data_IF_407233748808
#
_entry.id   IF_407233748808
#
_cell.length_a   1.000
_cell.length_b   1.000
_cell.length_c   1.000
_cell.angle_alpha   90.00
_cell.angle_beta   90.00
_cell.angle_gamma   90.00
#
_symmetry.space_group_name_H-M   'P 1'
#
loop_
_entity.id
_entity.type
_entity.pdbx_description
1 polymer ?
#
# COMPACT_ATOMS: atom_id res chain seq x y z
N UNK A 1 -12.40 -2.53 -21.35
CA UNK A 1 -11.24 -3.04 -20.61
C UNK A 1 -10.49 -2.08 -20.40
N UNK A 2 -9.96 -1.30 -21.79
CA UNK A 2 -8.90 -0.26 -21.18
C UNK A 2 -9.15 0.90 -19.92
N UNK A 3 -10.14 0.77 -19.96
CA UNK A 3 -9.90 2.02 -18.21
C UNK A 3 -9.76 1.43 -17.35
N UNK A 4 -10.13 0.03 -17.01
CA UNK A 4 -9.75 -0.28 -15.85
C UNK A 4 -8.21 -0.47 -15.69
N UNK A 5 -7.31 -0.63 -16.78
CA UNK A 5 -6.38 -0.08 -17.14
C UNK A 5 -5.77 1.38 -16.92
N UNK A 6 -6.47 2.24 -17.15
CA UNK A 6 -6.20 3.30 -16.77
C UNK A 6 -6.49 3.63 -14.98
N UNK A 7 -7.04 3.60 -14.58
CA UNK A 7 -7.12 3.83 -13.30
C UNK A 7 -6.33 2.84 -12.24
N UNK A 8 -6.22 1.82 -12.76
CA UNK A 8 -4.89 1.08 -11.90
C UNK A 8 -3.84 2.05 -12.37
N UNK A 9 -3.24 2.21 -13.56
CA UNK A 9 -1.92 2.76 -13.72
C UNK A 9 -2.41 4.44 -13.23
N UNK A 10 -3.37 5.14 -13.28
CA UNK A 10 -3.41 6.38 -12.46
C UNK A 10 -3.47 6.74 -11.24
N UNK A 11 -4.13 5.15 -10.44
CA UNK A 11 -3.79 5.05 -8.59
C UNK A 11 -2.34 4.34 -8.64
N UNK A 12 -1.62 4.09 -9.56
CA UNK A 12 0.16 3.88 -9.18
C UNK A 12 0.99 4.95 -9.49
N UNK A 13 0.53 5.85 -11.03
CA UNK A 13 1.07 7.11 -10.82
C UNK A 13 1.08 8.11 -9.74
N UNK A 14 -0.24 7.98 -8.57
CA UNK A 14 -0.78 9.32 -7.53
C UNK A 14 0.28 8.43 -6.20
N UNK A 15 0.20 7.42 -5.84
CA UNK A 15 0.83 6.62 -5.15
C UNK A 15 2.47 7.06 -5.41
N UNK A 16 3.19 7.00 -6.47
CA UNK A 16 4.28 7.06 -6.93
C UNK A 16 4.50 8.58 -6.73
N UNK A 17 3.62 9.19 -6.78
CA UNK A 17 3.88 10.79 -6.85
C UNK A 17 3.52 11.29 -5.39
N UNK A 18 3.08 10.88 -4.74
CA UNK A 18 2.64 10.62 -3.18
C UNK A 18 3.68 10.26 -1.94
N UNK A 19 4.72 9.29 -3.04
CA UNK A 19 6.17 8.62 -2.48
C UNK A 19 6.98 10.21 -2.89
N UNK A 20 7.20 10.17 -4.22
CA UNK A 20 8.21 11.06 -4.41
C UNK A 20 8.28 12.21 -3.64
N UNK A 21 7.17 13.05 -3.47
CA UNK A 21 6.64 14.41 -2.81
C UNK A 21 7.24 13.93 -1.22
N UNK A 22 7.39 12.82 -0.67
CA UNK A 22 7.94 12.58 1.31
C UNK A 22 9.08 12.48 0.59
N UNK A 23 10.15 11.92 -0.72
CA UNK A 23 11.20 12.24 -0.36
C UNK A 23 12.12 13.61 -0.84
N UNK A 24 11.16 14.44 -0.84
CA UNK A 24 11.73 15.67 -1.10
C UNK A 24 12.08 16.53 0.26
N UNK A 25 13.33 17.00 0.52
CA UNK A 25 13.37 16.92 2.33
C UNK A 25 12.59 18.95 2.42
N UNK A 26 11.72 19.46 2.80
CA UNK A 26 11.40 20.47 3.20
C UNK A 26 9.81 20.97 2.07
N UNK A 27 9.87 19.86 1.57
CA UNK A 27 8.40 19.68 0.60
C UNK A 27 7.00 19.56 2.07
N UNK A 28 6.74 21.08 2.85
CA UNK A 28 5.89 21.37 3.23
C UNK A 28 4.50 21.35 2.29
N UNK A 29 3.42 20.32 3.19
CA UNK A 29 2.19 20.33 2.52
C UNK A 29 1.74 19.87 1.24
N UNK A 30 1.79 18.60 1.03
CA UNK A 30 1.29 18.14 0.30
C UNK A 30 -0.18 17.47 0.69
N UNK A 31 -1.38 17.43 -0.17
CA UNK A 31 -2.65 16.48 0.12
C UNK A 31 -2.18 15.73 1.38
N UNK A 32 -2.79 15.12 2.50
CA UNK A 32 -2.69 14.43 3.67
C UNK A 32 -2.51 12.98 2.98
N UNK A 33 -1.84 12.38 3.02
CA UNK A 33 -1.85 10.66 2.57
C UNK A 33 -3.15 10.10 2.89
N UNK A 34 -3.72 10.27 3.85
CA UNK A 34 -5.03 10.01 4.03
C UNK A 34 -5.96 10.33 2.86
N UNK A 35 -5.90 11.30 2.29
CA UNK A 35 -7.27 11.79 1.52
C UNK A 35 -6.84 11.19 0.05
N UNK A 36 -5.29 10.96 -0.57
CA UNK A 36 -4.96 10.24 -1.38
C UNK A 36 -5.52 8.86 -1.36
N UNK A 37 -5.76 8.14 0.32
CA UNK A 37 -6.02 7.01 -0.26
C UNK A 37 -7.46 6.84 -0.15
N UNK A 38 -7.93 7.43 0.45
CA UNK A 38 -9.67 7.29 0.71
C UNK A 38 -9.98 7.46 -0.32
N UNK A 39 -9.75 9.22 -1.33
CA UNK A 39 -10.07 9.43 -2.63
C UNK A 39 -10.16 8.04 -3.83
N UNK A 40 -8.89 7.92 -3.78
CA UNK A 40 -8.61 5.90 -4.49
C UNK A 40 -9.08 4.61 -4.20
N UNK A 41 -9.32 4.70 -3.28
CA UNK A 41 -10.07 3.43 -2.40
C UNK A 41 -11.59 3.75 -2.78
N UNK A 42 -11.80 5.18 -2.89
CA UNK A 42 -13.42 5.16 -3.02
C UNK A 42 -13.83 5.59 -4.50
N UNK A 43 -12.72 5.93 -5.58
CA UNK A 43 -12.64 6.10 -6.41
C UNK A 43 -12.95 4.11 -7.30
N UNK A 44 -11.77 3.21 -6.70
CA UNK A 44 -11.70 1.88 -7.21
C UNK A 44 -13.19 1.10 -6.57
N UNK A 45 -13.84 1.54 -5.38
CA UNK A 45 -15.26 0.71 -4.84
C UNK A 45 -16.57 1.41 -5.69
N UNK A 46 -16.15 2.39 -6.07
CA UNK A 46 -17.20 2.71 -7.02
C UNK A 46 -17.33 2.57 -8.36
N UNK A 47 -16.21 2.48 -8.85
CA UNK A 47 -15.54 1.89 -10.37
C UNK A 47 -16.40 0.23 -10.22
N UNK A 48 -16.09 -0.52 -9.17
CA UNK A 48 -16.30 -1.64 -9.31
C UNK A 48 -18.09 -2.20 -8.83
N UNK A 49 -18.37 -1.12 -8.08
CA UNK A 49 -19.86 -1.15 -7.75
C UNK A 49 -20.92 -0.51 -9.05
N UNK A 50 -20.54 0.64 -10.15
CA UNK A 50 -21.00 0.97 -11.20
C UNK A 50 -20.70 0.30 -12.25
N UNK A 51 -19.38 -0.92 -12.64
CA UNK A 51 -19.34 -1.15 -13.32
C UNK A 51 -19.03 -2.77 -13.98
N UNK A 52 -19.64 -3.61 -12.86
CA UNK A 52 -19.77 -4.71 -12.98
C UNK A 52 -20.89 -5.65 -12.51
N UNK A 53 -20.61 -6.75 -13.07
CA UNK A 53 -22.40 -7.33 -12.96
C UNK A 53 -22.37 -7.79 -11.34
N UNK A 54 -23.49 -7.57 -10.11
CA UNK A 54 -24.02 -8.07 -9.34
C UNK A 54 -24.24 -9.61 -9.22
N UNK A 55 -23.46 -10.45 -9.68
CA UNK A 55 -23.60 -12.03 -9.94
C UNK A 55 -22.84 -12.62 -8.56
N UNK A 56 -23.05 -13.56 -8.03
CA UNK A 56 -22.19 -14.39 -7.32
C UNK A 56 -22.31 -16.02 -7.56
N UNK A 57 -21.13 -16.17 -7.97
CA UNK A 57 -21.07 -18.01 -8.45
C UNK A 57 -21.45 -19.05 -7.07
N UNK A 58 -22.05 -20.12 -7.26
CA UNK A 58 -21.55 -20.83 -6.09
C UNK A 58 -20.65 -21.34 -5.59
N UNK A 59 -19.25 -21.15 -6.47
CA UNK A 59 -18.10 -21.61 -6.13
C UNK A 59 -17.27 -20.50 -5.43
N UNK A 60 -17.87 -19.82 -5.31
CA UNK A 60 -17.54 -17.93 -5.17
C UNK A 60 -16.60 -17.77 -4.68
N UNK A 61 -15.68 -19.04 -2.98
CA UNK A 61 -14.79 -19.08 -2.20
C UNK A 61 -13.88 -19.99 -2.99
N UNK A 62 -14.03 -21.20 -3.69
CA UNK A 62 -13.30 -22.04 -4.90
C UNK A 62 -12.26 -20.95 -5.45
N UNK A 63 -13.14 -20.01 -6.48
CA UNK A 63 -12.68 -19.33 -7.55
C UNK A 63 -11.96 -18.03 -7.33
N UNK A 64 -12.51 -17.59 -6.06
CA UNK A 64 -11.84 -16.42 -5.57
C UNK A 64 -10.37 -16.57 -5.19
N UNK A 65 -10.59 -17.76 -4.22
CA UNK A 65 -8.58 -18.04 -3.47
C UNK A 65 -7.86 -17.69 -4.19
N UNK A 66 -7.86 -18.70 -5.12
CA UNK A 66 -6.65 -18.41 -6.14
C UNK A 66 -5.99 -16.93 -6.74
N UNK A 67 -7.18 -16.51 -6.58
CA UNK A 67 -6.76 -14.76 -7.04
C UNK A 67 -6.23 -13.87 -6.14
N UNK A 68 -6.77 -13.89 -4.80
CA UNK A 68 -6.21 -13.39 -3.60
C UNK A 68 -4.70 -13.89 -3.35
N UNK A 69 -4.69 -15.10 -3.38
CA UNK A 69 -3.29 -15.90 -2.96
C UNK A 69 -2.14 -15.13 -4.39
N UNK A 70 -2.45 -15.58 -5.29
CA UNK A 70 -1.91 -14.92 -6.48
C UNK A 70 -1.14 -13.03 -6.18
N UNK A 71 -2.65 -12.25 -5.58
CA UNK A 71 -1.95 -10.74 -5.25
C UNK A 71 -1.06 -10.88 -4.18
N UNK A 72 -1.42 -11.69 -3.03
CA UNK A 72 -0.39 -11.95 -2.12
C UNK A 72 0.82 -12.27 -2.14
N UNK A 73 1.23 -13.55 -3.46
CA UNK A 73 2.81 -13.72 -3.63
C UNK A 73 3.22 -13.12 -4.73
N UNK A 74 2.55 -11.86 -5.08
CA UNK A 74 3.18 -10.99 -6.17
C UNK A 74 3.36 -9.87 -4.95
N UNK A 75 2.40 -9.17 -4.46
CA UNK A 75 2.39 -7.83 -3.76
C UNK A 75 3.53 -8.29 -2.08
N UNK A 76 3.85 -9.39 -1.51
CA UNK A 76 4.78 -9.34 -0.47
C UNK A 76 6.00 -9.23 -0.86
N UNK A 77 6.66 -9.83 -1.66
CA UNK A 77 8.69 -9.63 -2.87
C UNK A 77 8.36 -8.12 -2.99
N UNK A 78 7.09 -7.59 -3.90
CA UNK A 78 7.30 -6.29 -4.44
C UNK A 78 7.24 -5.17 -3.18
N UNK A 79 6.37 -5.60 -2.00
CA UNK A 79 6.31 -4.52 -0.57
C UNK A 79 8.15 -4.47 -0.10
N UNK A 80 8.55 -6.19 0.10
CA UNK A 80 10.36 -6.22 0.65
C UNK A 80 10.94 -5.04 -0.09
N UNK A 81 10.83 -5.29 -1.51
CA UNK A 81 11.66 -4.63 -2.29
C UNK A 81 11.68 -3.02 -1.99
N UNK A 82 10.24 -2.38 -2.53
CA UNK A 82 9.91 -1.30 -2.41
C UNK A 82 10.34 -0.31 -0.90
N UNK A 83 10.34 -1.37 -0.02
CA UNK A 83 10.78 -0.99 1.43
C UNK A 83 12.05 -0.65 1.37
N UNK A 84 12.67 -2.01 1.08
CA UNK A 84 14.48 -1.62 1.30
C UNK A 84 14.75 -0.72 0.54
N UNK A 85 14.31 -0.24 -0.91
CA UNK A 85 14.42 1.00 -1.46
C UNK A 85 14.38 2.26 -0.74
N UNK A 86 13.04 2.49 -0.23
CA UNK A 86 12.52 3.79 0.32
C UNK A 86 13.53 3.98 1.41
N UNK A 87 13.95 2.80 2.04
CA UNK A 87 14.95 3.17 3.38
C UNK A 87 16.71 3.71 3.53
N UNK A 88 16.58 3.35 1.82
CA UNK A 88 18.09 4.14 0.85
C UNK A 88 18.21 5.78 1.07
N UNK A 89 16.50 6.00 1.02
CA UNK A 89 16.46 7.27 0.66
C UNK A 89 16.36 8.01 1.92
N UNK A 90 16.65 7.39 3.22
CA UNK A 90 16.50 8.19 4.50
C UNK A 90 15.18 9.20 5.31
N UNK A 91 14.19 7.98 4.54
CA UNK A 91 12.73 7.66 4.95
C UNK A 91 12.17 7.42 6.13
N UNK A 92 11.93 8.26 7.12
CA UNK A 92 11.82 7.65 8.46
C UNK A 92 10.42 6.67 8.35
N UNK A 93 10.59 5.43 9.36
CA UNK A 93 9.19 4.43 9.29
C UNK A 93 8.04 5.62 9.55
N UNK A 94 7.26 4.95 9.44
CA UNK A 94 5.79 5.34 9.72
C UNK A 94 4.94 4.67 9.07
N UNK A 95 3.52 5.03 9.66
CA UNK A 95 2.05 4.06 9.61
C UNK A 95 1.77 4.53 7.66
N UNK A 96 1.73 6.32 7.37
CA UNK A 96 1.98 6.39 6.10
C UNK A 96 3.04 5.81 5.16
N UNK A 97 4.56 5.86 5.45
CA UNK A 97 5.20 5.20 4.91
C UNK A 97 4.74 3.83 4.05
N UNK A 98 4.64 3.02 5.33
CA UNK A 98 4.32 1.83 5.21
C UNK A 98 2.72 1.43 4.19
N UNK A 99 1.91 2.30 4.47
CA UNK A 99 0.80 2.21 3.43
C UNK A 99 1.17 2.54 2.09
N UNK A 100 1.83 3.45 1.70
CA UNK A 100 2.36 4.22 0.51
C UNK A 100 3.02 2.84 -0.08
N UNK A 101 4.08 2.23 0.37
CA UNK A 101 5.17 1.24 0.10
C UNK A 101 4.10 0.14 -0.37
N UNK A 102 3.46 -0.33 0.17
CA UNK A 102 2.58 -1.62 0.04
C UNK A 102 1.03 -0.95 -0.90
N UNK A 103 0.47 -0.65 -0.20
CA UNK A 103 -0.40 0.32 -1.74
C UNK A 103 0.28 0.10 -3.01
N UNK A 104 1.25 0.66 -3.57
CA UNK A 104 1.89 0.91 -4.63
C UNK A 104 2.63 -0.61 -4.94
N UNK A 105 2.72 -1.73 -4.35
CA UNK A 105 3.06 -3.39 -4.16
C UNK A 105 1.86 -3.75 -4.75
N UNK A 106 0.81 -3.45 -4.12
CA UNK A 106 -0.64 -3.97 -4.65
C UNK A 106 -1.15 -3.54 -5.95
N UNK A 107 -0.80 -2.09 -6.49
CA UNK A 107 -1.28 -1.83 -7.31
C UNK A 107 -0.59 -2.73 -8.57
N UNK A 108 0.97 -3.48 -8.39
CA UNK A 108 1.73 -3.60 -9.07
C UNK A 108 1.00 -5.25 -9.36
N UNK A 109 0.77 -5.53 -8.38
CA UNK A 109 0.32 -7.17 -8.17
C UNK A 109 -1.21 -7.28 -9.01
N UNK A 110 -2.18 -5.95 -8.64
CA UNK A 110 -3.82 -6.27 -9.35
C UNK A 110 -3.21 -5.97 -10.99
N UNK A 111 -2.18 -5.43 -11.37
CA UNK A 111 -1.85 -5.32 -12.72
C UNK A 111 -1.90 -6.70 -13.92
N UNK A 112 -1.07 -7.48 -13.60
CA UNK A 112 -1.72 -8.52 -14.03
C UNK A 112 -3.02 -9.51 -13.92
N UNK A 113 -3.31 -9.26 -12.27
CA UNK A 113 -4.35 -9.96 -12.08
C UNK A 113 -5.64 -9.60 -12.77
N UNK A 114 -5.55 -8.12 -13.13
CA UNK A 114 -6.77 -7.93 -14.63
C UNK A 114 -6.71 -8.47 -15.86
N UNK A 115 -5.70 -9.85 -16.66
CA UNK A 115 -5.30 -10.13 -17.22
C UNK A 115 -5.65 -11.39 -17.21
N UNK A 116 -4.93 -12.13 -15.85
CA UNK A 116 -5.64 -13.21 -15.83
C UNK A 116 -7.10 -13.92 -15.23
N UNK A 117 -7.61 -12.83 -14.28
CA UNK A 117 -8.64 -12.99 -13.63
C UNK A 117 -10.06 -13.23 -14.48
N UNK A 118 -10.86 -14.62 -15.01
CA UNK A 118 -11.66 -14.70 -15.75
C UNK A 118 -12.95 -14.16 -15.28
N UNK A 119 -13.32 -13.68 -13.65
CA UNK A 119 -14.72 -13.56 -12.95
C UNK A 119 -14.47 -12.19 -13.04
N UNK A 120 -15.16 -11.51 -13.50
CA UNK A 120 -15.25 -10.05 -13.64
C UNK A 120 -16.70 -9.52 -12.86
N UNK A 121 -17.24 -9.86 -11.73
CA UNK A 121 -18.35 -9.92 -11.06
C UNK A 121 -17.90 -9.23 -9.65
N UNK A 122 -18.98 -7.52 -9.90
CA UNK A 122 -18.67 -7.01 -8.65
C UNK A 122 -18.14 -7.32 -6.78
N UNK A 123 -18.95 -8.54 -6.65
CA UNK A 123 -18.85 -9.11 -5.13
C UNK A 123 -17.10 -9.98 -5.10
N UNK A 124 -16.66 -10.61 -6.57
CA UNK A 124 -15.55 -11.18 -6.61
C UNK A 124 -14.38 -10.07 -6.58
N UNK A 125 -14.30 -8.96 -7.45
CA UNK A 125 -13.43 -8.22 -7.22
C UNK A 125 -13.08 -7.42 -5.92
N UNK A 126 -14.45 -7.14 -5.60
CA UNK A 126 -14.57 -6.48 -3.82
C UNK A 126 -14.02 -7.11 -3.18
N UNK A 127 -14.49 -8.83 -2.78
CA UNK A 127 -13.93 -9.50 -1.96
C UNK A 127 -12.70 -9.76 -1.68
N UNK A 128 -12.20 -10.06 -3.14
CA UNK A 128 -10.64 -11.11 -3.53
C UNK A 128 -9.66 -9.91 -3.95
N UNK A 129 -9.88 -8.65 -4.40
CA UNK A 129 -8.58 -7.79 -4.88
C UNK A 129 -8.78 -7.05 -4.15
N UNK A 130 -9.84 -6.01 -4.06
CA UNK A 130 -10.09 -5.21 -3.29
C UNK A 130 -10.00 -4.99 -1.58
N UNK A 131 -10.64 -6.32 -1.21
CA UNK A 131 -10.77 -6.30 0.14
C UNK A 131 -9.30 -6.71 0.66
N UNK A 132 -8.59 -8.11 -0.72
CA UNK A 132 -7.43 -8.56 -0.20
C UNK A 132 -6.00 -7.15 0.14
N UNK A 133 -6.20 -6.20 -1.36
CA UNK A 133 -5.72 -4.83 -0.83
C UNK A 133 -5.94 -3.90 -0.20
N UNK A 134 -6.77 -4.17 0.87
CA UNK A 134 -7.23 -3.20 2.12
C UNK A 134 -6.72 -3.85 3.35
N UNK A 135 -6.39 -5.39 3.27
CA UNK A 135 -5.82 -5.75 4.41
C UNK A 135 -4.36 -6.01 4.09
N UNK A 136 -3.39 -5.68 2.91
CA UNK A 136 -2.23 -5.89 2.72
C UNK A 136 -1.65 -4.71 3.18
N UNK A 137 -2.39 -3.38 2.51
CA UNK A 137 -2.20 -1.99 2.91
C UNK A 137 -2.25 -1.24 4.46
N UNK A 138 -3.23 -2.27 5.16
CA UNK A 138 -3.66 -2.00 6.42
C UNK A 138 -2.17 -2.58 7.44
N UNK A 139 -1.89 -3.66 6.83
CA UNK A 139 -1.00 -4.40 7.31
C UNK A 139 0.34 -3.36 7.18
N UNK A 140 0.98 -3.53 6.00
CA UNK A 140 1.88 -2.12 5.61
C UNK A 140 1.55 -0.95 6.43
N UNK A 141 1.00 -0.51 6.88
CA UNK A 141 0.67 0.67 7.52
C UNK A 141 1.10 0.22 9.31
N UNK A 142 0.50 -0.85 9.77
CA UNK A 142 0.81 -1.01 11.08
C UNK A 142 2.52 -1.51 11.11
N UNK A 143 2.95 -2.24 9.93
CA UNK A 143 4.36 -2.13 9.85
C UNK A 143 5.72 -1.52 10.28
N UNK A 144 4.90 -0.13 9.64
CA UNK A 144 4.94 0.96 9.29
C UNK A 144 5.59 1.88 10.95
N UNK A 145 4.31 1.28 11.35
CA UNK A 145 4.08 2.21 12.61
C UNK A 145 5.28 1.98 13.81
N UNK A 146 5.11 0.48 13.82
CA UNK A 146 5.54 -0.57 14.59
C UNK A 146 7.14 -0.65 14.31
N UNK A 147 7.72 -0.43 12.87
CA UNK A 147 9.23 0.08 12.52
C UNK A 147 9.83 1.91 13.47
N UNK A 148 8.84 2.88 13.26
CA UNK A 148 8.93 3.66 13.35
C UNK A 148 9.15 3.75 14.78
N UNK A 149 8.18 3.42 16.12
CA UNK A 149 8.43 3.80 17.33
C UNK A 149 9.74 2.55 17.93
N UNK A 150 9.68 2.24 17.30
CA UNK A 150 11.53 1.09 17.94
C UNK A 150 12.79 2.11 17.14
N UNK A 151 12.68 3.18 15.83
CA UNK A 151 13.68 3.53 15.75
C UNK A 151 13.73 5.04 16.74
N UNK A 152 12.52 5.68 16.80
CA UNK A 152 12.85 6.28 18.03
C UNK A 152 12.81 6.04 18.81
N UNK A 153 12.75 4.83 19.70
CA UNK A 153 13.24 4.56 21.32
C UNK A 153 15.23 4.20 21.42
N UNK A 154 15.24 3.83 20.09
CA UNK A 154 17.02 3.34 20.22
C UNK A 154 17.72 5.07 19.89
N UNK A 155 16.94 6.13 19.12
CA UNK A 155 17.95 7.29 19.08
C UNK A 155 17.48 8.16 20.19
N UNK A 156 16.49 7.99 21.18
CA UNK A 156 16.34 8.53 22.27
C UNK A 156 17.47 7.64 23.41
N UNK A 157 17.39 6.79 23.24
CA UNK A 157 18.60 5.92 23.74
C UNK A 157 19.93 6.49 24.16
N UNK A 158 20.18 6.69 22.40
CA UNK A 158 21.88 6.54 22.59
C UNK A 158 21.76 8.43 22.81
N UNK A 159 20.87 9.51 22.30
CA UNK A 159 20.97 10.22 22.95
C UNK A 159 21.68 10.72 24.17
N UNK A 160 20.56 10.09 25.31
CA UNK A 160 21.29 9.81 26.41
C UNK A 160 22.59 9.10 27.09
N UNK A 161 23.00 8.57 26.17
CA UNK A 161 24.39 8.04 26.71
C UNK A 161 25.61 9.18 26.40
N UNK A 162 25.13 9.49 25.31
CA UNK A 162 26.04 11.12 24.98
C UNK A 162 26.27 11.75 25.89
N UNK A 163 25.20 11.90 26.21
CA UNK A 163 25.06 13.55 27.86
C UNK A 163 25.35 12.77 28.68
N UNK A 164 25.48 11.59 29.17
CA UNK A 164 25.76 10.99 30.21
C UNK A 164 27.42 11.16 30.19
N UNK A 165 28.31 11.12 29.22
CA UNK A 165 29.61 11.34 29.02
C UNK A 165 30.32 13.04 28.74
N UNK A 166 29.52 13.78 28.12
CA UNK A 166 29.81 15.01 28.78
C UNK A 166 29.91 15.52 29.93
N UNK A 167 29.18 14.94 30.53
CA UNK A 167 28.65 15.58 31.90
C UNK A 167 29.70 14.88 33.13
N UNK A 168 30.86 13.70 32.27
CA UNK A 168 31.85 13.16 33.50
C UNK A 168 33.05 13.53 32.71
N UNK A 169 33.28 14.57 31.65
CA UNK A 169 34.67 14.88 31.03
C UNK A 169 34.85 16.65 31.81
#
# INVERSE_FOLDING_TARGET
>A
MGWIAAILAGGGILFSLALARRMVPGSRQGFPLSFVLALSGLGVISGIVLLFPWQTSHAFVSEGWPCGALEVMIAIPATVIFWLLARRGALFASAGLGAVVTGLAVFLALTPLQFQCMFQQAPHLLVWHAGTAAVLIGLGALIGELLGHRLDFVTAFSSRRDQGKRRLS
#
